data_IF_336076379261
#
_entry.id   IF_336076379261
#
_cell.length_a   1.000
_cell.length_b   1.000
_cell.length_c   1.000
_cell.angle_alpha   90.00
_cell.angle_beta   90.00
_cell.angle_gamma   90.00
#
_symmetry.space_group_name_H-M   'P 1'
#
loop_
_entity.id
_entity.type
_entity.pdbx_description
1 polymer ?
#
# COMPACT_ATOMS: atom_id res chain seq x y z
N UNK A 1 64.87 42.35 7.01
CA UNK A 1 64.15 41.23 7.63
C UNK A 1 62.94 42.21 8.63
N UNK A 2 61.73 41.85 8.48
CA UNK A 2 60.82 42.07 9.64
C UNK A 2 60.02 43.32 9.10
N UNK A 3 59.23 43.87 8.72
CA UNK A 3 57.59 44.32 8.98
C UNK A 3 57.77 44.67 10.39
N UNK A 4 56.14 45.65 10.42
CA UNK A 4 55.13 46.02 9.91
C UNK A 4 54.85 47.65 10.10
N UNK A 5 53.91 47.82 9.84
CA UNK A 5 52.48 47.74 8.33
C UNK A 5 52.10 49.11 8.13
N UNK A 6 51.12 49.33 7.51
CA UNK A 6 49.91 50.75 7.70
C UNK A 6 49.10 50.03 6.53
N UNK A 7 47.70 50.25 6.97
CA UNK A 7 46.47 50.17 6.20
C UNK A 7 45.48 51.06 5.08
N UNK A 8 44.81 49.97 4.34
CA UNK A 8 43.48 50.68 3.81
C UNK A 8 43.69 51.66 2.63
N UNK A 9 43.53 51.55 1.39
CA UNK A 9 41.88 52.38 0.69
C UNK A 9 41.91 50.85 -0.61
N UNK A 10 40.18 50.99 -0.52
CA UNK A 10 39.93 49.99 -1.97
C UNK A 10 39.75 50.92 -3.35
N UNK A 11 39.79 50.40 -4.21
CA UNK A 11 38.62 50.59 -5.20
C UNK A 11 38.68 49.12 -6.51
N UNK A 12 37.88 48.74 -6.84
CA UNK A 12 37.71 48.55 -8.07
C UNK A 12 37.55 47.39 -9.00
N UNK A 13 36.27 46.85 -9.76
CA UNK A 13 36.11 45.36 -10.08
C UNK A 13 34.82 45.13 -10.41
N UNK A 14 34.16 45.48 -11.92
CA UNK A 14 33.19 45.11 -12.91
C UNK A 14 33.63 45.30 -14.24
N UNK A 15 32.70 44.91 -15.09
CA UNK A 15 31.67 43.52 -14.94
C UNK A 15 32.19 42.27 -15.74
N UNK A 16 31.68 40.94 -16.00
CA UNK A 16 31.43 40.16 -17.24
C UNK A 16 30.66 39.40 -16.97
N UNK A 17 29.65 38.92 -18.01
CA UNK A 17 28.86 37.81 -17.90
C UNK A 17 29.23 36.57 -18.29
N UNK A 18 29.41 35.30 -17.89
CA UNK A 18 29.32 34.27 -18.97
C UNK A 18 28.51 32.96 -18.88
N UNK A 19 28.08 33.02 -19.90
CA UNK A 19 26.61 31.83 -19.99
C UNK A 19 26.93 30.67 -19.55
N UNK A 20 25.82 30.03 -18.69
CA UNK A 20 25.42 28.90 -18.95
C UNK A 20 24.29 28.47 -19.08
N UNK A 21 23.61 28.64 -20.05
CA UNK A 21 22.22 28.52 -20.81
C UNK A 21 21.65 26.96 -20.68
N UNK A 22 21.66 26.33 -19.62
CA UNK A 22 21.01 25.06 -19.18
C UNK A 22 20.00 25.25 -19.66
N UNK A 23 19.21 25.61 -20.87
CA UNK A 23 17.55 25.47 -21.60
C UNK A 23 17.14 23.98 -20.04
N UNK A 24 17.00 23.58 -19.19
CA UNK A 24 15.89 22.79 -18.05
C UNK A 24 14.95 22.99 -19.05
N UNK A 25 13.79 21.61 -20.17
CA UNK A 25 13.30 21.36 -20.74
C UNK A 25 11.74 21.84 -19.51
N UNK A 26 11.33 22.54 -20.43
CA UNK A 26 9.85 22.93 -19.53
C UNK A 26 8.81 21.72 -19.49
N UNK A 27 9.51 20.83 -18.27
CA UNK A 27 8.67 19.77 -18.06
C UNK A 27 7.07 19.92 -17.69
N UNK A 28 6.53 19.57 -18.56
CA UNK A 28 4.88 19.59 -18.06
C UNK A 28 5.09 19.32 -16.53
N UNK A 29 4.58 19.93 -15.17
CA UNK A 29 4.12 19.21 -14.44
C UNK A 29 2.70 18.64 -14.24
N UNK A 30 2.80 17.16 -14.78
CA UNK A 30 1.64 16.28 -14.97
C UNK A 30 0.73 16.69 -13.33
N UNK A 31 1.30 16.94 -11.61
CA UNK A 31 0.19 17.49 -10.63
C UNK A 31 -0.28 18.28 -11.20
N UNK A 32 0.07 19.50 -12.05
CA UNK A 32 -0.48 20.86 -11.95
C UNK A 32 -1.49 20.80 -12.53
N UNK A 33 -2.74 19.76 -13.19
CA UNK A 33 -3.76 19.15 -13.86
C UNK A 33 -5.20 18.48 -12.94
N UNK A 34 -4.12 17.77 -11.92
CA UNK A 34 -5.00 17.20 -11.54
C UNK A 34 -6.05 18.21 -10.30
N UNK A 35 -6.75 17.33 -10.44
CA UNK A 35 -7.94 17.76 -9.34
C UNK A 35 -7.75 17.65 -8.32
N UNK A 36 -8.14 18.38 -7.02
CA UNK A 36 -7.56 18.39 -5.52
C UNK A 36 -9.08 16.99 -5.25
N UNK A 37 -8.14 16.18 -4.92
CA UNK A 37 -8.97 14.61 -4.26
C UNK A 37 -9.19 15.21 -2.93
N UNK A 38 -10.50 15.00 -2.55
CA UNK A 38 -10.65 14.75 -0.80
C UNK A 38 -11.14 13.45 -0.57
N UNK A 39 -10.28 12.98 0.59
CA UNK A 39 -9.91 12.21 1.10
C UNK A 39 -10.55 11.69 2.28
N UNK A 40 -11.68 11.14 2.49
CA UNK A 40 -12.66 10.27 3.24
C UNK A 40 -11.69 9.32 4.45
N UNK A 41 -11.20 10.09 5.85
CA UNK A 41 -11.14 8.96 6.54
C UNK A 41 -11.80 7.79 6.75
N UNK A 42 -13.27 8.29 6.55
CA UNK A 42 -13.75 7.15 7.33
C UNK A 42 -14.34 6.28 5.62
N UNK A 43 -14.19 6.36 4.73
CA UNK A 43 -13.82 5.85 3.44
C UNK A 43 -12.59 4.85 3.43
N UNK A 44 -11.83 5.48 4.17
CA UNK A 44 -10.30 4.64 3.60
C UNK A 44 -10.30 3.74 5.17
N UNK A 45 -11.05 4.20 6.18
CA UNK A 45 -10.90 2.73 7.41
C UNK A 45 -11.94 1.46 7.03
N UNK A 46 -13.44 1.93 6.12
CA UNK A 46 -14.29 0.79 5.63
C UNK A 46 -13.33 -0.05 4.53
N UNK A 47 -12.47 0.93 3.82
CA UNK A 47 -11.89 -0.16 3.01
C UNK A 47 -10.93 -1.13 3.71
N UNK A 48 -10.39 -0.48 4.13
CA UNK A 48 -8.72 -1.15 4.94
C UNK A 48 -9.97 -2.32 6.29
N UNK A 49 -10.87 -1.99 6.91
CA UNK A 49 -11.74 -2.86 7.37
C UNK A 49 -12.20 -3.97 6.52
N UNK A 50 -12.38 -4.20 5.62
CA UNK A 50 -12.73 -4.90 4.26
C UNK A 50 -11.48 -5.31 4.38
N UNK A 51 -10.22 -4.86 3.94
CA UNK A 51 -8.97 -5.84 3.44
C UNK A 51 -8.69 -6.99 4.72
N UNK A 52 -8.67 -6.50 6.17
CA UNK A 52 -8.78 -7.40 7.17
C UNK A 52 -9.72 -8.44 7.35
N UNK A 53 -10.78 -8.12 6.70
CA UNK A 53 -11.87 -9.51 6.60
C UNK A 53 -11.49 -9.95 5.68
N UNK A 54 -10.94 -10.11 4.61
CA UNK A 54 -10.40 -10.59 3.45
C UNK A 54 -9.44 -11.18 4.29
N UNK A 55 -7.95 -10.83 4.87
CA UNK A 55 -7.58 -11.60 5.45
C UNK A 55 -7.35 -11.92 6.20
N UNK A 56 -8.73 -12.06 7.33
CA UNK A 56 -9.33 -12.81 8.23
C UNK A 56 -9.84 -14.19 7.64
N UNK A 57 -10.75 -13.80 6.96
CA UNK A 57 -10.83 -15.34 5.86
C UNK A 57 -9.67 -16.02 5.31
N UNK A 58 -8.76 -15.84 4.88
CA UNK A 58 -7.27 -16.35 4.88
C UNK A 58 -6.85 -16.73 5.54
N UNK A 59 -6.65 -16.28 6.80
CA UNK A 59 -5.91 -16.58 8.04
C UNK A 59 -6.61 -17.76 8.45
N UNK A 60 -8.12 -17.96 8.63
CA UNK A 60 -8.61 -19.00 9.04
C UNK A 60 -8.18 -20.18 8.13
N UNK A 61 -8.37 -20.14 6.57
CA UNK A 61 -7.90 -21.65 5.68
C UNK A 61 -6.61 -21.97 6.17
N UNK A 62 -5.48 -20.49 6.40
CA UNK A 62 -3.95 -21.12 6.71
C UNK A 62 -4.38 -22.05 8.51
N UNK A 63 -5.19 -21.78 9.17
CA UNK A 63 -5.43 -22.59 10.71
C UNK A 63 -6.08 -24.00 10.30
N UNK A 64 -7.03 -23.93 9.08
CA UNK A 64 -7.14 -25.26 8.31
C UNK A 64 -6.29 -26.64 7.74
N UNK A 65 -5.37 -25.52 7.12
CA UNK A 65 -4.54 -26.08 6.54
C UNK A 65 -3.45 -26.98 7.59
N UNK A 66 -3.21 -26.14 8.74
CA UNK A 66 -2.24 -26.64 9.76
C UNK A 66 -2.55 -27.80 10.77
N UNK A 67 -4.54 -27.70 10.49
CA UNK A 67 -5.09 -28.93 11.78
C UNK A 67 -5.17 -29.78 10.73
N UNK A 68 -4.93 -29.93 9.29
CA UNK A 68 -5.20 -31.29 8.37
C UNK A 68 -3.42 -31.37 8.40
N UNK A 69 -2.44 -30.92 8.35
CA UNK A 69 -1.00 -31.18 7.99
C UNK A 69 -0.87 -31.89 9.65
N UNK A 70 -1.63 -31.58 10.79
CA UNK A 70 -1.23 -32.04 11.89
C UNK A 70 -1.73 -33.39 12.57
N UNK A 71 -3.05 -33.93 11.13
CA UNK A 71 -2.93 -35.61 11.50
C UNK A 71 -2.14 -36.46 11.05
N UNK A 72 -2.39 -37.63 11.69
CA UNK A 72 -1.29 -38.70 11.55
C UNK A 72 -1.58 -39.39 10.09
N UNK A 73 -2.62 -39.08 9.63
CA UNK A 73 -2.87 -39.05 8.04
C UNK A 73 -3.58 -37.97 7.27
N UNK A 74 -2.96 -36.96 7.04
CA UNK A 74 -3.82 -35.64 6.56
C UNK A 74 -4.25 -36.15 5.33
N UNK A 75 -5.57 -35.66 4.66
CA UNK A 75 -6.18 -35.80 3.26
C UNK A 75 -5.71 -34.71 2.88
N UNK A 76 -5.23 -34.79 1.23
CA UNK A 76 -4.62 -33.41 0.60
C UNK A 76 -5.57 -32.94 -0.03
N UNK A 77 -6.55 -33.20 -0.14
CA UNK A 77 -7.73 -33.10 -0.45
C UNK A 77 -8.52 -31.61 0.17
N UNK A 78 -8.47 -31.59 1.47
CA UNK A 78 -8.58 -30.82 2.38
C UNK A 78 -7.80 -29.82 2.14
N UNK A 79 -6.60 -30.01 1.83
CA UNK A 79 -5.29 -29.23 1.98
C UNK A 79 -5.43 -28.31 0.62
N UNK A 80 -5.58 -29.20 -0.30
CA UNK A 80 -5.55 -28.57 -1.98
C UNK A 80 -7.25 -27.78 -2.16
N UNK A 81 -8.10 -28.18 -1.28
CA UNK A 81 -9.20 -27.29 -1.03
C UNK A 81 -9.37 -25.71 -0.72
N UNK A 82 -8.49 -25.99 0.25
CA UNK A 82 -8.24 -24.73 1.48
C UNK A 82 -7.33 -24.03 0.77
N UNK A 83 -6.33 -24.44 -0.03
CA UNK A 83 -5.31 -23.81 -0.88
C UNK A 83 -5.87 -22.62 -1.93
N UNK A 84 -7.28 -23.66 -2.99
CA UNK A 84 -7.66 -23.24 -3.78
C UNK A 84 -8.46 -21.61 -3.19
N UNK A 85 -8.80 -21.94 -1.68
CA UNK A 85 -10.07 -20.89 -1.41
C UNK A 85 -8.68 -19.86 -1.27
N UNK A 86 -7.98 -19.69 -0.41
CA UNK A 86 -6.71 -18.48 -0.39
C UNK A 86 -6.90 -18.07 -1.78
N UNK A 87 -5.84 -18.75 -2.65
CA UNK A 87 -6.36 -18.09 -4.39
C UNK A 87 -7.48 -17.48 -4.97
N UNK A 88 -8.25 -18.06 -4.18
CA UNK A 88 -9.75 -17.34 -4.96
C UNK A 88 -9.60 -15.87 -3.80
N UNK A 89 -9.61 -15.96 -2.71
CA UNK A 89 -9.83 -14.58 -1.41
C UNK A 89 -8.57 -13.49 -2.07
N UNK A 90 -7.76 -14.05 -2.05
CA UNK A 90 -6.28 -13.42 -3.22
C UNK A 90 -6.98 -12.28 -4.52
N UNK A 91 -7.88 -13.31 -5.46
CA UNK A 91 -8.13 -12.59 -6.89
C UNK A 91 -9.63 -11.59 -5.96
N UNK A 92 -10.31 -12.30 -5.57
CA UNK A 92 -11.33 -11.33 -4.67
C UNK A 92 -10.81 -9.96 -3.82
N UNK A 93 -9.88 -10.24 -3.64
CA UNK A 93 -8.99 -8.77 -2.96
C UNK A 93 -8.74 -7.64 -3.43
N UNK A 94 -7.86 -8.31 -5.02
CA UNK A 94 -7.70 -7.50 -6.22
C UNK A 94 -8.87 -6.66 -6.75
N UNK A 95 -9.67 -7.18 -6.86
CA UNK A 95 -11.14 -6.91 -7.63
C UNK A 95 -11.56 -5.19 -6.60
N UNK A 96 -11.53 -5.28 -5.14
CA UNK A 96 -11.67 -4.48 -4.31
C UNK A 96 -11.61 -2.90 -4.94
N UNK A 97 -12.09 -1.91 -4.20
CA UNK A 97 -12.61 -0.74 -4.85
C UNK A 97 -12.40 -0.12 -4.06
N UNK A 98 -11.85 1.40 -3.28
CA UNK A 98 -12.03 2.14 -2.27
C UNK A 98 -13.43 3.03 -2.29
N UNK A 99 -13.69 3.71 -3.51
CA UNK A 99 -14.67 4.47 -3.87
C UNK A 99 -15.83 3.79 -3.55
N UNK A 100 -15.79 1.91 -3.87
CA UNK A 100 -17.49 1.26 -4.21
C UNK A 100 -17.70 1.15 -2.80
N UNK A 101 -18.49 1.97 -1.97
CA UNK A 101 -18.91 1.52 -0.33
C UNK A 101 -20.14 0.30 -0.36
N UNK A 102 -20.85 -0.12 -1.42
CA UNK A 102 -21.29 -1.40 -1.18
C UNK A 102 -20.66 -2.48 -1.12
N UNK A 103 -19.90 -2.26 -2.41
CA UNK A 103 -18.71 -3.82 -2.22
C UNK A 103 -17.85 -3.98 -1.32
N UNK A 104 -17.22 -2.64 -0.32
CA UNK A 104 -16.95 -2.41 1.30
C UNK A 104 -18.17 -2.89 1.87
N UNK A 105 -18.82 -2.91 1.89
CA UNK A 105 -19.56 -3.80 3.11
C UNK A 105 -20.22 -4.81 3.26
N UNK A 106 -20.22 -5.21 1.83
CA UNK A 106 -20.75 -6.61 1.61
C UNK A 106 -19.36 -7.54 1.52
N UNK A 107 -17.67 -7.22 1.27
CA UNK A 107 -16.79 -7.95 1.42
C UNK A 107 -16.54 -8.16 3.28
N UNK A 108 -16.65 -6.75 4.10
CA UNK A 108 -17.01 -7.01 5.48
C UNK A 108 -17.75 -7.78 6.10
N UNK A 109 -19.00 -8.11 5.64
CA UNK A 109 -20.00 -9.21 6.26
C UNK A 109 -19.84 -10.54 5.94
N UNK A 110 -19.27 -10.18 4.97
CA UNK A 110 -18.64 -11.68 4.11
C UNK A 110 -17.59 -12.10 4.38
N UNK A 111 -16.59 -11.69 4.34
CA UNK A 111 -15.78 -12.46 4.98
C UNK A 111 -15.64 -12.72 6.68
N UNK A 112 -15.86 -11.78 7.34
CA UNK A 112 -15.93 -12.15 8.41
C UNK A 112 -17.27 -13.50 9.10
N UNK A 113 -17.69 -13.61 8.12
CA UNK A 113 -18.69 -14.68 8.70
C UNK A 113 -18.04 -15.95 7.62
N UNK A 114 -17.35 -15.96 6.58
CA UNK A 114 -16.64 -16.93 6.48
C UNK A 114 -15.60 -17.38 6.42
N UNK A 115 -14.63 -16.52 7.81
CA UNK A 115 -13.72 -16.06 8.74
C UNK A 115 -14.13 -17.53 10.19
N UNK A 116 -15.71 -17.08 10.32
CA UNK A 116 -16.19 -17.68 11.48
C UNK A 116 -16.95 -19.04 11.43
N UNK A 117 -17.11 -19.11 10.15
CA UNK A 117 -17.35 -20.35 9.34
C UNK A 117 -16.29 -21.06 9.33
N UNK A 118 -15.42 -21.22 8.56
CA UNK A 118 -14.35 -21.72 8.09
C UNK A 118 -13.53 -22.12 9.83
N UNK A 119 -13.55 -21.30 11.06
CA UNK A 119 -12.77 -21.67 12.31
C UNK A 119 -14.33 -22.53 13.07
N UNK A 120 -15.26 -22.38 12.88
CA UNK A 120 -16.37 -23.51 13.04
C UNK A 120 -15.65 -25.08 12.82
N UNK A 121 -15.74 -25.19 11.89
CA UNK A 121 -15.42 -26.71 11.07
C UNK A 121 -14.02 -27.18 12.01
N UNK A 122 -13.59 -26.35 12.53
CA UNK A 122 -11.91 -27.17 13.19
C UNK A 122 -11.85 -27.46 14.36
N UNK A 123 -13.40 -26.98 15.49
CA UNK A 123 -13.78 -27.44 16.84
C UNK A 123 -14.82 -28.61 16.92
#
# INVERSE_FOLDING_TARGET
MTARDTPSTTPQGAPRDTALGTAWSSGVSVTHDLEPHDWSYEETAAYEAAIEAVNGAVGAYSARIAAEEAKDAPDPAVIEAARAAQGRLAREREGLRSADREQIAEARSRYDRLAREVMADLT
#
